data_IF_242351923796
#
_entry.id   IF_242351923796
#
_cell.length_a   1.000
_cell.length_b   1.000
_cell.length_c   1.000
_cell.angle_alpha   90.00
_cell.angle_beta   90.00
_cell.angle_gamma   90.00
#
_symmetry.space_group_name_H-M   'P 1'
#
loop_
_entity.id
_entity.type
_entity.pdbx_description
1 polymer ?
#
# COMPACT_ATOMS: atom_id res chain seq x y z
N UNK A 1 -0.35 -6.60 21.65
CA UNK A 1 -0.87 -4.81 21.53
C UNK A 1 -0.79 -5.37 20.30
N UNK A 2 -1.62 -5.14 18.72
CA UNK A 2 -1.36 -5.19 17.62
C UNK A 2 -0.63 -3.94 17.54
N UNK A 3 0.54 -4.08 16.46
CA UNK A 3 1.11 -3.01 16.22
C UNK A 3 0.03 -2.65 15.34
N UNK A 4 0.00 -1.50 15.37
CA UNK A 4 -1.34 0.11 14.64
C UNK A 4 -0.49 0.09 13.37
N UNK A 5 0.65 -0.51 12.76
CA UNK A 5 0.56 -0.03 11.45
C UNK A 5 0.60 -0.64 10.17
N UNK A 6 0.21 -2.00 10.26
CA UNK A 6 -0.21 -2.74 9.02
C UNK A 6 -1.29 -1.85 8.34
N UNK A 7 -1.94 -1.04 8.80
CA UNK A 7 -2.95 -0.31 8.39
C UNK A 7 -2.00 0.75 7.62
N UNK A 8 -1.11 1.15 7.34
CA UNK A 8 -0.64 1.75 6.71
C UNK A 8 -0.08 0.91 5.33
N UNK A 9 0.53 2.22 4.17
CA UNK A 9 0.49 1.14 2.75
C UNK A 9 2.44 0.73 2.69
N UNK A 10 2.32 -0.24 2.28
CA UNK A 10 3.35 -0.97 2.13
C UNK A 10 4.10 -0.26 1.40
N UNK A 11 5.07 0.78 1.28
CA UNK A 11 5.96 1.71 0.53
C UNK A 11 7.21 0.59 -0.47
N UNK A 12 7.29 -0.86 0.17
CA UNK A 12 8.03 -1.53 -0.76
C UNK A 12 7.29 -2.60 -1.48
N UNK A 13 5.62 -2.39 -1.93
CA UNK A 13 5.34 -3.13 -2.96
C UNK A 13 5.89 -2.26 -4.65
N UNK A 14 5.97 -3.56 -4.92
CA UNK A 14 6.33 -3.55 -6.58
C UNK A 14 5.43 -3.01 -7.12
N UNK A 15 3.91 -2.94 -7.13
CA UNK A 15 3.22 -2.42 -7.23
C UNK A 15 3.02 -0.92 -7.45
N UNK A 16 3.92 -0.53 -6.50
CA UNK A 16 4.02 1.28 -6.82
C UNK A 16 5.16 1.51 -6.98
N UNK A 17 5.90 0.35 -7.82
CA UNK A 17 6.80 0.83 -8.24
C UNK A 17 8.33 0.09 -7.31
N UNK A 18 8.06 0.10 -6.39
CA UNK A 18 9.06 -0.35 -5.80
C UNK A 18 10.67 -1.13 -6.01
N UNK A 19 11.60 -1.31 -6.23
CA UNK A 19 12.36 -2.09 -6.68
C UNK A 19 13.34 -2.36 -5.98
N UNK A 20 13.92 -4.01 -5.62
CA UNK A 20 15.22 -4.28 -5.46
C UNK A 20 16.39 -4.30 -6.01
N UNK A 21 17.64 -3.03 -5.58
CA UNK A 21 18.16 -2.50 -6.64
C UNK A 21 19.39 -3.02 -6.76
N UNK A 22 20.03 -3.59 -5.62
CA UNK A 22 21.63 -4.45 -5.39
C UNK A 22 21.37 -4.80 -4.10
N UNK A 23 21.84 -6.79 -4.40
CA UNK A 23 22.40 -7.50 -3.42
C UNK A 23 23.70 -7.67 -3.30
N UNK A 24 24.04 -7.77 -2.18
CA UNK A 24 25.73 -8.26 -2.14
C UNK A 24 25.69 -9.97 -2.62
N UNK A 25 24.60 -10.53 -2.63
CA UNK A 25 24.65 -11.82 -3.38
C UNK A 25 22.76 -12.47 -3.45
N UNK A 26 22.78 -13.02 -4.39
CA UNK A 26 21.22 -13.82 -4.98
C UNK A 26 21.66 -15.04 -5.51
N UNK A 27 22.19 -15.83 -4.80
CA UNK A 27 22.56 -16.87 -5.29
C UNK A 27 21.31 -18.29 -5.43
N UNK A 28 21.10 -18.64 -4.41
CA UNK A 28 19.58 -19.19 -4.15
C UNK A 28 18.49 -18.51 -4.84
N UNK A 29 17.95 -17.54 -3.88
CA UNK A 29 16.88 -16.95 -4.54
C UNK A 29 16.83 -15.65 -4.96
N UNK A 30 16.43 -15.18 -6.12
CA UNK A 30 16.80 -13.47 -6.55
C UNK A 30 16.02 -12.41 -5.72
N UNK A 31 16.71 -11.47 -5.00
CA UNK A 31 15.98 -10.35 -3.85
C UNK A 31 14.76 -9.62 -4.66
N UNK A 32 14.46 -9.43 -5.81
CA UNK A 32 13.24 -9.16 -6.51
C UNK A 32 12.02 -9.76 -5.72
N UNK A 33 11.90 -11.22 -5.07
CA UNK A 33 10.60 -11.65 -4.40
C UNK A 33 10.67 -11.06 -3.39
N UNK A 34 11.34 -10.36 -2.72
CA UNK A 34 11.45 -9.45 -1.29
C UNK A 34 9.93 -8.86 -1.30
N UNK A 35 9.85 -8.20 -2.51
CA UNK A 35 9.15 -6.81 -2.72
C UNK A 35 7.49 -7.67 -3.07
N UNK A 36 7.21 -8.62 -3.65
CA UNK A 36 6.25 -9.07 -4.47
C UNK A 36 4.97 -9.16 -3.39
N UNK A 37 3.79 -8.67 -3.68
CA UNK A 37 2.44 -8.07 -2.89
C UNK A 37 2.09 -9.87 -2.11
N UNK A 38 2.30 -10.81 -3.03
CA UNK A 38 1.76 -11.97 -2.28
C UNK A 38 2.44 -12.59 -1.34
N UNK A 39 1.69 -13.33 -0.59
CA UNK A 39 2.49 -14.38 0.25
C UNK A 39 3.21 -15.14 -0.02
N UNK A 40 4.44 -15.76 0.22
CA UNK A 40 5.27 -16.18 -0.03
C UNK A 40 4.18 -17.60 -0.02
N UNK A 41 5.21 -18.86 -0.97
CA UNK A 41 4.75 -20.00 -1.57
C UNK A 41 5.19 -21.11 -1.35
N UNK A 42 5.78 -22.13 -0.51
CA UNK A 42 6.28 -23.69 -0.63
C UNK A 42 5.47 -24.13 -1.64
N UNK A 43 7.20 -24.95 -2.64
CA UNK A 43 6.33 -25.97 -3.48
C UNK A 43 7.33 -27.00 -3.30
N UNK A 44 6.70 -27.80 -2.93
CA UNK A 44 7.56 -29.36 -2.45
C UNK A 44 8.52 -29.86 -3.25
N UNK A 45 8.21 -29.96 -4.78
CA UNK A 45 9.05 -30.84 -5.26
C UNK A 45 9.88 -29.63 -6.53
N UNK A 46 9.67 -28.38 -5.99
CA UNK A 46 10.45 -27.46 -7.41
C UNK A 46 12.21 -27.48 -6.63
N UNK A 47 13.31 -27.20 -8.02
CA UNK A 47 14.16 -27.51 -7.55
C UNK A 47 14.87 -25.85 -9.14
N UNK A 48 15.46 -25.22 -8.62
CA UNK A 48 16.19 -24.79 -9.74
C UNK A 48 17.39 -24.63 -9.91
N UNK A 49 18.39 -24.05 -10.60
CA UNK A 49 19.77 -24.39 -11.48
C UNK A 49 20.55 -24.39 -10.14
N UNK A 50 20.27 -23.18 -9.16
CA UNK A 50 20.94 -23.32 -7.84
C UNK A 50 20.44 -23.71 -6.67
N UNK A 51 19.48 -24.43 -6.50
CA UNK A 51 18.86 -25.47 -5.19
C UNK A 51 17.39 -25.68 -5.66
N UNK A 52 16.80 -25.61 -3.66
CA UNK A 52 15.81 -25.65 -3.92
C UNK A 52 15.09 -24.40 -4.03
N UNK A 53 13.79 -24.26 -4.76
CA UNK A 53 12.81 -23.14 -5.29
C UNK A 53 12.94 -22.93 -3.97
N UNK A 54 12.94 -20.94 -3.34
CA UNK A 54 12.79 -20.86 -2.46
C UNK A 54 11.71 -19.08 -3.03
N UNK A 55 10.44 -18.66 -2.40
CA UNK A 55 9.83 -17.47 -2.58
C UNK A 55 10.27 -16.67 -1.99
N UNK A 56 11.75 -16.15 -1.81
CA UNK A 56 12.10 -15.27 -0.90
C UNK A 56 13.49 -14.65 -1.69
N UNK A 57 14.51 -13.95 -1.17
CA UNK A 57 15.54 -13.74 -1.22
C UNK A 57 16.55 -14.50 -0.65
N UNK A 58 17.60 -15.52 -1.19
CA UNK A 58 18.42 -16.57 -0.51
C UNK A 58 19.83 -15.91 -0.65
N UNK A 59 20.93 -16.31 -0.25
CA UNK A 59 22.17 -15.70 -0.22
C UNK A 59 22.58 -16.80 0.38
N UNK A 60 24.38 -17.07 -0.69
CA UNK A 60 25.31 -18.32 -0.28
C UNK A 60 25.56 -18.49 1.04
N UNK A 61 25.88 -19.22 1.86
CA UNK A 61 26.32 -19.49 2.86
C UNK A 61 27.77 -18.96 3.34
N UNK A 62 28.19 -17.53 3.73
CA UNK A 62 28.93 -16.98 3.98
C UNK A 62 30.37 -17.82 4.99
N UNK A 63 31.46 -17.48 4.58
CA UNK A 63 32.31 -18.40 4.95
C UNK A 63 33.45 -17.48 5.35
N UNK A 64 33.48 -16.21 5.75
CA UNK A 64 34.21 -15.35 5.86
C UNK A 64 33.52 -14.42 6.67
N UNK A 65 33.73 -12.99 7.41
CA UNK A 65 34.06 -12.34 7.98
C UNK A 65 32.74 -11.24 7.23
N UNK A 66 31.69 -10.38 8.09
CA UNK A 66 30.84 -9.68 7.39
C UNK A 66 29.36 -10.20 7.03
N UNK A 67 29.26 -9.92 6.81
CA UNK A 67 27.13 -9.73 6.53
C UNK A 67 27.04 -9.95 5.19
N UNK A 68 25.60 -9.63 4.47
CA UNK A 68 24.89 -9.65 3.47
C UNK A 68 23.71 -8.68 3.15
N UNK A 69 23.44 -8.12 2.70
CA UNK A 69 22.67 -7.16 2.95
C UNK A 69 21.86 -6.52 1.39
N UNK A 70 20.88 -5.86 1.27
CA UNK A 70 19.44 -5.89 0.20
C UNK A 70 19.30 -4.19 -0.03
N UNK A 71 19.88 -3.09 -0.92
CA UNK A 71 19.22 -2.15 -1.20
C UNK A 71 18.05 -2.43 -1.87
N UNK A 72 16.89 -1.50 -1.36
CA UNK A 72 15.70 -1.42 -1.81
C UNK A 72 15.15 0.46 -2.16
N UNK A 73 14.50 0.75 -3.00
CA UNK A 73 14.35 1.93 -3.87
C UNK A 73 12.53 1.57 -3.11
N UNK A 74 12.25 2.37 -2.44
CA UNK A 74 10.67 2.45 -2.14
C UNK A 74 10.10 2.68 -3.06
N UNK A 75 8.24 2.06 -3.44
CA UNK A 75 7.77 2.93 -4.78
C UNK A 75 7.21 4.24 -4.04
N UNK A 76 7.04 4.69 -3.27
CA UNK A 76 6.91 5.88 -2.70
C UNK A 76 7.56 6.28 -1.80
N UNK A 77 8.03 7.75 -2.11
CA UNK A 77 9.16 8.41 -0.88
C UNK A 77 8.28 8.54 0.11
N UNK A 78 8.17 8.39 1.77
CA UNK A 78 7.45 8.80 2.72
C UNK A 78 8.06 8.37 4.42
N UNK A 79 7.34 8.39 5.17
CA UNK A 79 7.58 8.29 6.66
C UNK A 79 7.16 6.92 6.86
N UNK A 80 8.47 5.88 7.45
CA UNK A 80 8.28 4.68 7.65
C UNK A 80 7.71 3.86 9.63
N UNK A 81 6.13 3.55 9.68
CA UNK A 81 6.16 3.68 11.12
C UNK A 81 6.26 1.89 11.49
N UNK A 82 6.39 1.09 10.66
CA UNK A 82 7.31 0.16 11.24
C UNK A 82 7.49 -1.05 9.79
N UNK A 83 7.82 -2.12 10.17
CA UNK A 83 8.41 -3.25 9.36
C UNK A 83 7.86 -4.59 9.88
N UNK A 84 7.53 -5.46 8.34
CA UNK A 84 7.73 -6.30 8.77
C UNK A 84 8.85 -7.31 7.75
N UNK A 85 9.74 -8.31 8.65
CA UNK A 85 10.84 -9.47 8.34
C UNK A 85 10.56 -10.30 8.04
N UNK A 86 9.90 -10.66 6.85
CA UNK A 86 8.63 -12.26 6.80
C UNK A 86 9.93 -13.39 6.29
N UNK A 87 10.04 -14.48 7.27
CA UNK A 87 10.86 -15.74 7.23
C UNK A 87 10.08 -16.70 6.93
N UNK A 88 8.85 -16.81 6.48
CA UNK A 88 7.88 -17.69 6.22
C UNK A 88 8.69 -18.56 5.24
N UNK A 89 8.42 -20.28 5.18
CA UNK A 89 9.42 -21.50 4.53
C UNK A 89 10.54 -21.55 5.04
N UNK A 90 11.29 -20.41 5.23
CA UNK A 90 12.86 -20.60 5.93
C UNK A 90 13.13 -20.90 7.15
N UNK A 91 13.31 -22.05 7.29
CA UNK A 91 13.02 -23.15 8.68
C UNK A 91 14.06 -23.10 9.19
N UNK A 92 15.15 -23.15 8.51
CA UNK A 92 16.43 -23.87 8.78
C UNK A 92 18.08 -22.51 8.26
N UNK A 93 17.52 -22.24 7.21
CA UNK A 93 17.98 -21.66 6.65
C UNK A 93 17.88 -20.22 6.24
N UNK A 94 17.38 -19.51 7.10
CA UNK A 94 16.34 -17.98 7.73
C UNK A 94 17.98 -17.30 8.17
N UNK A 95 18.44 -16.13 7.94
CA UNK A 95 18.98 -15.00 8.78
C UNK A 95 19.22 -15.20 10.59
N UNK A 96 20.09 -15.52 11.36
CA UNK A 96 19.92 -15.77 12.66
C UNK A 96 19.55 -14.21 13.01
N UNK A 97 19.57 -13.13 12.60
CA UNK A 97 19.58 -11.75 13.04
C UNK A 97 19.32 -10.76 11.68
N UNK A 98 18.49 -9.65 11.45
CA UNK A 98 18.45 -8.80 10.83
C UNK A 98 18.36 -6.98 11.14
N UNK A 99 18.94 -6.16 10.78
CA UNK A 99 18.87 -5.13 10.80
C UNK A 99 18.09 -4.22 9.11
N UNK A 100 17.60 -2.77 9.75
CA UNK A 100 17.50 -2.16 8.70
C UNK A 100 17.91 -0.59 8.40
N UNK A 101 18.73 0.14 7.86
CA UNK A 101 18.80 1.31 7.29
C UNK A 101 18.13 1.82 6.46
N UNK A 102 17.91 3.30 6.51
CA UNK A 102 16.88 4.27 5.12
C UNK A 102 17.92 5.16 5.27
N UNK A 103 17.54 5.84 3.81
CA UNK A 103 18.42 6.88 3.55
C UNK A 103 16.67 8.28 2.53
N UNK A 104 17.54 9.40 2.32
CA UNK A 104 16.94 10.22 2.05
C UNK A 104 17.84 10.88 0.52
N UNK A 105 17.45 10.05 -0.89
CA UNK A 105 17.99 10.07 -2.11
C UNK A 105 16.85 10.78 -2.95
N UNK A 106 16.14 11.64 -3.37
CA UNK A 106 15.53 12.22 -4.49
C UNK A 106 15.99 12.32 -5.41
N UNK A 107 17.40 12.38 -5.62
CA UNK A 107 17.60 12.74 -7.36
C UNK A 107 17.96 11.77 -7.70
N UNK A 108 17.84 10.29 -6.85
CA UNK A 108 18.41 8.92 -7.69
C UNK A 108 18.54 8.00 -6.76
N UNK A 109 19.45 6.72 -7.19
CA UNK A 109 19.92 5.87 -6.45
C UNK A 109 20.89 5.96 -5.59
N UNK A 110 21.27 5.33 -4.39
CA UNK A 110 22.51 6.05 -3.30
C UNK A 110 23.61 5.37 -4.12
N UNK A 111 24.66 5.61 -3.98
CA UNK A 111 26.12 4.91 -3.90
C UNK A 111 27.09 5.22 -2.56
N UNK A 112 28.19 5.06 -3.11
CA UNK A 112 29.38 4.61 -2.18
C UNK A 112 29.36 5.49 -0.94
N UNK A 113 28.66 6.48 -1.39
CA UNK A 113 28.63 8.33 -0.57
C UNK A 113 27.54 8.52 0.13
N UNK A 114 26.57 7.58 0.01
CA UNK A 114 25.25 7.88 0.94
C UNK A 114 25.52 7.46 2.71
N UNK A 115 24.77 8.43 2.99
CA UNK A 115 24.81 8.21 5.10
C UNK A 115 23.56 7.06 4.89
N UNK A 116 23.75 5.98 5.83
CA UNK A 116 22.65 5.34 6.10
C UNK A 116 22.45 5.34 7.39
N UNK A 117 21.50 5.70 7.36
CA UNK A 117 20.75 5.74 8.88
C UNK A 117 19.97 4.41 9.28
N UNK A 118 20.09 4.15 10.36
CA UNK A 118 19.93 2.79 11.38
C UNK A 118 18.66 3.10 11.76
N UNK A 119 17.30 2.88 11.50
CA UNK A 119 16.11 2.99 11.69
C UNK A 119 15.45 1.65 12.41
N UNK A 120 16.20 0.19 12.50
CA UNK A 120 15.72 -0.69 13.04
C UNK A 120 17.18 -1.30 13.79
N UNK A 121 17.72 -1.11 14.93
CA UNK A 121 18.73 -1.86 15.38
C UNK A 121 18.58 -3.61 15.34
N UNK A 122 19.73 -4.38 15.25
CA UNK A 122 19.39 -5.56 14.81
C UNK A 122 18.87 -6.71 15.71
N UNK A 123 17.63 -6.98 15.27
CA UNK A 123 16.93 -8.16 15.88
C UNK A 123 17.06 -9.58 15.94
N UNK A 124 17.21 -10.41 16.78
CA UNK A 124 16.98 -11.95 16.37
C UNK A 124 15.76 -12.34 15.41
N UNK A 125 16.09 -12.98 14.74
CA UNK A 125 14.72 -13.58 13.68
C UNK A 125 14.79 -14.99 13.96
N UNK A 126 13.22 -15.46 13.72
CA UNK A 126 13.38 -16.80 14.05
C UNK A 126 12.94 -17.62 12.46
N UNK A 127 13.20 -18.74 12.04
CA UNK A 127 12.22 -19.39 10.97
C UNK A 127 10.78 -19.42 10.44
N UNK A 128 10.58 -19.12 9.48
CA UNK A 128 8.89 -19.35 9.21
C UNK A 128 8.03 -18.32 10.19
N UNK A 129 8.70 -17.07 10.16
CA UNK A 129 8.07 -15.95 11.22
C UNK A 129 7.56 -15.17 10.89
N UNK A 130 6.60 -14.34 11.26
CA UNK A 130 6.71 -13.04 10.82
C UNK A 130 7.52 -12.06 11.73
N UNK A 131 7.90 -10.61 11.54
CA UNK A 131 8.66 -10.02 12.81
C UNK A 131 8.35 -8.22 12.62
N UNK A 132 6.96 -8.27 13.12
CA UNK A 132 6.89 -6.74 13.22
C UNK A 132 7.39 -6.19 14.13
N UNK A 133 7.96 -5.04 13.62
CA UNK A 133 8.37 -4.12 14.47
C UNK A 133 8.49 -2.28 13.79
N UNK A 134 7.96 -1.70 14.89
CA UNK A 134 7.77 -0.25 14.75
C UNK A 134 9.29 0.31 14.55
N UNK A 135 8.78 1.35 13.92
CA UNK A 135 10.38 2.24 13.43
C UNK A 135 9.49 3.69 13.85
N UNK A 136 10.66 4.86 14.34
CA UNK A 136 10.05 5.88 15.73
C UNK A 136 11.19 6.77 14.90
N UNK A 137 11.15 7.19 13.64
CA UNK A 137 12.02 8.52 12.92
C UNK A 137 11.35 9.95 12.50
N UNK A 138 9.89 8.97 12.22
CA UNK A 138 9.21 10.55 11.48
C UNK A 138 9.61 11.45 10.60
N UNK A 139 11.29 10.69 10.21
CA UNK A 139 11.88 11.18 9.12
C UNK A 139 11.60 10.53 7.41
N UNK A 140 11.22 11.44 6.05
CA UNK A 140 11.02 10.72 4.95
C UNK A 140 13.03 10.22 4.41
N UNK A 141 11.83 8.80 3.93
CA UNK A 141 12.88 7.84 3.32
C UNK A 141 12.73 7.86 2.04
N UNK A 142 13.03 7.31 0.91
CA UNK A 142 13.48 6.74 -0.21
C UNK A 142 14.19 5.41 -0.85
N UNK A 143 14.57 5.44 -0.14
CA UNK A 143 15.80 3.92 -0.05
C UNK A 143 15.56 3.06 1.44
N UNK A 144 15.68 1.77 1.25
CA UNK A 144 16.09 0.91 2.60
C UNK A 144 16.75 0.49 2.02
N UNK A 145 17.91 -0.23 3.67
CA UNK A 145 18.67 -1.64 2.87
C UNK A 145 18.44 -2.40 4.31
N UNK A 146 18.31 -3.80 3.77
CA UNK A 146 18.06 -4.95 5.19
C UNK A 146 19.17 -5.44 4.89
N UNK A 147 19.81 -5.63 6.20
CA UNK A 147 20.90 -6.44 6.61
C UNK A 147 20.50 -7.45 7.05
N UNK A 148 20.95 -8.43 6.78
CA UNK A 148 20.84 -9.96 7.34
C UNK A 148 22.30 -10.30 7.47
N UNK A 149 22.79 -11.08 9.10
CA UNK A 149 23.29 -11.57 9.70
C UNK A 149 23.89 -13.04 9.80
N UNK A 150 24.65 -13.67 9.10
CA UNK A 150 25.60 -13.09 8.60
C UNK A 150 25.00 -13.47 7.04
N UNK A 151 24.17 -14.27 6.81
CA UNK A 151 23.85 -14.90 5.96
C UNK A 151 22.54 -15.57 5.77
N UNK A 152 21.36 -15.99 4.69
CA UNK A 152 20.41 -16.54 4.74
C UNK A 152 19.01 -16.12 3.81
N UNK A 153 18.08 -16.32 4.24
CA UNK A 153 17.30 -16.18 3.38
C UNK A 153 15.86 -15.43 3.68
N UNK A 154 15.02 -14.32 3.69
CA UNK A 154 14.06 -13.63 3.85
C UNK A 154 12.66 -14.10 2.80
N UNK A 155 11.83 -14.25 3.17
CA UNK A 155 10.80 -14.75 2.44
C UNK A 155 10.18 -12.85 1.59
N UNK A 156 9.62 -12.23 2.79
CA UNK A 156 9.23 -10.59 2.40
C UNK A 156 10.08 -9.55 3.09
N UNK A 157 9.94 -8.46 2.62
CA UNK A 157 10.14 -6.95 3.06
C UNK A 157 8.82 -5.88 2.94
N UNK A 158 8.05 -5.66 4.41
CA UNK A 158 7.10 -4.92 4.10
C UNK A 158 7.68 -3.42 4.80
N UNK A 159 7.60 -2.56 3.84
CA UNK A 159 7.91 -1.11 4.72
C UNK A 159 6.14 -0.48 4.82
N UNK A 160 6.00 -0.40 6.05
CA UNK A 160 4.58 -0.08 6.15
C UNK A 160 5.02 1.61 6.60
N UNK A 161 4.18 2.48 6.33
CA UNK A 161 4.26 4.23 5.71
C UNK A 161 3.54 4.84 4.91
N UNK A 162 3.45 6.57 5.14
CA UNK A 162 2.68 7.27 5.01
C UNK A 162 3.73 7.86 3.95
N UNK A 163 3.01 7.70 2.54
CA UNK A 163 3.86 8.65 1.57
C UNK A 163 4.18 10.38 1.74
N UNK A 164 4.74 10.56 1.74
CA UNK A 164 5.37 12.04 1.52
C UNK A 164 5.47 12.66 0.36
N UNK A 165 4.11 13.74 0.15
CA UNK A 165 4.16 14.65 -1.17
C UNK A 165 4.55 16.03 -0.89
N UNK A 166 4.87 16.48 -2.05
CA UNK A 166 5.66 17.68 -2.25
C UNK A 166 4.25 18.80 -2.65
N UNK A 167 3.74 18.95 -1.79
CA UNK A 167 2.33 19.35 -2.45
C UNK A 167 2.46 21.46 -2.38
N UNK A 168 3.73 22.01 -2.62
CA UNK A 168 4.33 23.01 -2.83
C UNK A 168 4.60 23.02 -4.03
N UNK A 169 4.97 21.65 -4.61
CA UNK A 169 5.75 21.63 -6.59
C UNK A 169 4.37 21.24 -7.23
N UNK A 170 3.09 21.28 -6.50
CA UNK A 170 1.67 20.59 -7.82
C UNK A 170 1.22 22.10 -7.63
N UNK A 171 0.67 22.48 -8.79
CA UNK A 171 0.31 23.86 -9.20
C UNK A 171 -0.97 23.51 -8.33
N UNK A 172 -1.53 24.76 -7.77
CA UNK A 172 -3.08 25.01 -8.01
C UNK A 172 -4.50 24.92 -8.39
N UNK A 173 -3.73 24.69 -10.33
CA UNK A 173 -4.98 24.82 -10.76
C UNK A 173 -4.39 23.05 -11.56
N UNK A 174 -3.51 22.40 -11.23
CA UNK A 174 -3.19 21.19 -11.78
C UNK A 174 -4.06 20.26 -11.41
N UNK A 175 -4.91 19.59 -12.15
CA UNK A 175 -5.66 18.58 -11.82
C UNK A 175 -4.61 16.76 -11.71
N UNK A 176 -5.15 16.70 -10.06
CA UNK A 176 -4.56 15.24 -9.88
C UNK A 176 -5.58 14.57 -9.25
N UNK A 177 -5.51 13.43 -9.12
CA UNK A 177 -6.04 12.44 -8.55
C UNK A 177 -6.12 12.67 -7.03
N UNK A 178 -7.08 13.18 -5.84
CA UNK A 178 -6.67 13.87 -4.46
C UNK A 178 -6.88 12.01 -3.67
N UNK A 179 -7.30 10.89 -4.48
CA UNK A 179 -7.26 10.00 -3.57
C UNK A 179 -6.33 9.14 -3.94
N UNK A 180 -5.60 9.06 -4.90
CA UNK A 180 -4.71 8.07 -5.12
C UNK A 180 -3.49 8.09 -3.90
N UNK A 181 -2.74 7.09 -3.82
CA UNK A 181 -2.30 6.73 -2.37
C UNK A 181 -0.70 6.81 -3.00
N UNK A 182 -0.05 7.78 -3.99
CA UNK A 182 0.65 8.12 -4.31
C UNK A 182 0.51 9.78 -3.98
N UNK A 183 -0.65 9.97 -3.78
CA UNK A 183 -0.66 11.55 -3.42
C UNK A 183 -0.95 11.61 -1.96
N UNK A 184 -0.94 10.46 -0.91
CA UNK A 184 -1.10 10.28 0.04
C UNK A 184 -2.31 9.65 0.65
N UNK A 185 -4.16 9.84 -0.17
CA UNK A 185 -4.98 9.33 -0.30
C UNK A 185 -4.80 7.77 1.13
N UNK A 186 -5.82 7.46 1.58
CA UNK A 186 -5.90 6.61 2.57
C UNK A 186 -7.38 6.25 2.97
N UNK A 187 -7.68 5.12 3.27
CA UNK A 187 -8.63 4.28 3.34
C UNK A 187 -9.07 4.38 4.78
N UNK A 188 -9.55 4.80 5.59
CA UNK A 188 -9.76 5.04 6.91
C UNK A 188 -10.57 4.01 7.71
N UNK A 189 -11.94 3.31 7.02
CA UNK A 189 -13.11 3.09 7.59
C UNK A 189 -13.71 2.08 6.64
N UNK A 190 -14.24 1.20 6.61
CA UNK A 190 -15.07 0.26 6.08
C UNK A 190 -16.56 -0.40 6.73
N UNK A 191 -17.16 -0.47 5.73
CA UNK A 191 -18.49 -1.99 6.43
C UNK A 191 -18.20 -2.97 6.26
N UNK A 192 -17.26 -3.20 5.43
CA UNK A 192 -17.01 -4.54 5.28
C UNK A 192 -16.01 -4.98 4.69
N UNK A 193 -14.83 -5.79 4.60
CA UNK A 193 -13.50 -6.11 4.26
C UNK A 193 -13.96 -7.44 3.40
N UNK A 194 -14.28 -8.12 3.02
CA UNK A 194 -14.61 -9.59 2.76
C UNK A 194 -13.25 -10.37 2.02
N UNK A 195 -12.97 -9.77 0.27
CA UNK A 195 -12.00 -9.86 -0.80
C UNK A 195 -10.90 -8.26 -0.67
N UNK A 196 -9.99 -8.71 -0.84
CA UNK A 196 -9.43 -7.56 -1.26
C UNK A 196 -9.23 -6.87 0.13
N UNK A 197 -8.15 -5.90 -0.01
CA UNK A 197 -7.81 -4.61 1.01
C UNK A 197 -9.07 -3.53 0.45
N UNK A 198 -9.43 -2.59 0.85
CA UNK A 198 -10.00 -1.49 0.96
C UNK A 198 -8.85 -0.27 0.45
N UNK A 199 -7.70 -0.11 0.69
CA UNK A 199 -6.25 0.21 0.24
C UNK A 199 -6.48 -0.12 -0.98
N UNK A 200 -6.61 -1.08 -1.86
CA UNK A 200 -6.38 -0.99 -2.90
C UNK A 200 -7.12 0.03 -3.90
N UNK A 201 -8.39 0.13 -3.43
CA UNK A 201 -9.11 1.14 -4.62
C UNK A 201 -8.14 2.28 -4.74
N UNK A 202 -7.27 2.57 -4.46
CA UNK A 202 -6.43 3.97 -4.12
C UNK A 202 -5.10 3.56 -4.66
N UNK A 203 -4.81 2.25 -5.04
CA UNK A 203 -3.61 1.64 -5.58
C UNK A 203 -3.68 2.35 -7.19
N UNK A 204 -2.63 1.75 -8.07
CA UNK A 204 -2.22 2.61 -9.37
C UNK A 204 -2.90 1.59 -10.47
N UNK A 205 -3.20 1.88 -11.73
CA UNK A 205 -3.64 1.23 -12.58
C UNK A 205 -5.05 1.22 -12.21
N UNK A 206 -5.60 0.09 -12.88
CA UNK A 206 -6.65 -1.13 -13.17
C UNK A 206 -7.43 -2.04 -11.88
N UNK A 207 -6.52 -2.54 -11.78
CA UNK A 207 -6.57 -3.88 -10.59
C UNK A 207 -5.72 -4.69 -11.36
N UNK A 208 -5.43 -5.70 -10.71
CA UNK A 208 -4.55 -7.03 -12.18
C UNK A 208 -5.63 -8.45 -12.13
N UNK A 209 -6.69 -8.23 -11.01
CA UNK A 209 -7.40 -9.35 -10.85
C UNK A 209 -8.69 -8.80 -9.39
N UNK A 210 -9.50 -9.69 -9.43
CA UNK A 210 -10.72 -9.39 -8.75
C UNK A 210 -9.79 -9.12 -6.83
N UNK A 211 -9.08 -9.74 -6.55
CA UNK A 211 -7.80 -9.58 -5.63
C UNK A 211 -7.33 -8.29 -4.84
N UNK A 212 -7.34 -7.73 -6.20
CA UNK A 212 -6.21 -6.24 -6.37
C UNK A 212 -7.36 -5.49 -6.40
N UNK A 213 -8.59 -5.46 -6.00
CA UNK A 213 -9.68 -4.43 -5.76
C UNK A 213 -9.97 -4.67 -4.28
N UNK A 214 -11.12 -4.22 -4.01
CA UNK A 214 -12.03 -4.02 -2.66
C UNK A 214 -13.22 -4.90 -2.75
N UNK A 215 -13.85 -5.72 -2.15
CA UNK A 215 -14.98 -6.56 -2.69
C UNK A 215 -15.88 -7.19 -1.23
N UNK A 216 -17.15 -6.79 -0.63
CA UNK A 216 -17.90 -6.89 0.16
C UNK A 216 -18.82 -8.12 0.05
N UNK A 217 -18.77 -8.81 1.49
CA UNK A 217 -20.00 -10.00 0.81
C UNK A 217 -21.27 -9.52 1.03
N UNK A 218 -22.15 -10.79 0.47
CA UNK A 218 -23.04 -10.27 -0.42
C UNK A 218 -24.43 -10.20 0.70
N UNK A 219 -24.59 -8.97 0.66
CA UNK A 219 -25.75 -8.34 1.78
C UNK A 219 -26.97 -8.72 1.45
N UNK A 220 -27.52 -9.13 2.79
CA UNK A 220 -29.08 -9.65 2.44
C UNK A 220 -29.78 -9.09 3.85
N UNK A 221 -29.68 -7.77 4.10
CA UNK A 221 -30.18 -6.92 5.30
C UNK A 221 -30.39 -5.78 4.70
N UNK A 222 -31.18 -4.71 4.63
CA UNK A 222 -31.42 -3.23 4.01
C UNK A 222 -29.93 -3.10 4.42
N UNK A 223 -29.88 -1.60 3.45
CA UNK A 223 -28.33 -0.59 3.94
C UNK A 223 -27.68 -1.03 2.86
N UNK A 224 -25.98 -0.83 2.24
CA UNK A 224 -25.26 -0.58 1.53
C UNK A 224 -23.81 -0.84 2.17
N UNK A 225 -23.00 -1.05 1.18
CA UNK A 225 -21.29 -1.13 1.61
C UNK A 225 -20.83 0.07 1.50
N UNK A 226 -19.92 0.08 2.05
CA UNK A 226 -19.28 1.82 2.13
C UNK A 226 -17.71 1.48 2.81
N UNK A 227 -16.78 2.65 2.14
CA UNK A 227 -15.55 3.12 2.17
C UNK A 227 -15.08 4.40 2.27
N UNK A 228 -14.89 4.61 3.50
CA UNK A 228 -14.30 6.25 3.77
C UNK A 228 -12.43 6.77 3.26
N UNK A 229 -12.36 7.08 2.75
CA UNK A 229 -10.95 7.51 2.20
C UNK A 229 -10.75 9.08 2.71
N UNK A 230 -9.56 8.74 3.69
CA UNK A 230 -8.95 10.55 3.62
C UNK A 230 -8.43 11.15 2.18
N UNK A 231 -8.59 12.22 1.66
CA UNK A 231 -7.66 13.04 0.43
C UNK A 231 -6.54 13.37 1.25
N UNK A 232 -5.44 12.85 0.42
CA UNK A 232 -3.70 13.71 0.56
C UNK A 232 -3.83 14.90 0.95
N UNK A 233 -4.54 15.69 0.19
CA UNK A 233 -4.66 16.97 0.11
C UNK A 233 -6.11 17.39 0.31
N UNK A 234 -6.61 18.60 0.93
CA UNK A 234 -8.05 19.26 0.66
C UNK A 234 -8.17 19.84 -0.41
N UNK A 235 -8.96 19.73 -1.24
CA UNK A 235 -8.96 19.99 -2.66
C UNK A 235 -10.73 19.95 -3.37
N UNK A 236 -11.01 20.26 -4.24
CA UNK A 236 -12.88 21.03 -5.03
C UNK A 236 -12.36 19.59 -5.98
N UNK A 237 -13.00 18.53 -5.83
CA UNK A 237 -13.40 17.11 -6.78
C UNK A 237 -14.33 18.29 -7.91
N UNK A 238 -13.63 17.53 -9.06
CA UNK A 238 -14.12 18.26 -10.63
C UNK A 238 -14.92 17.05 -11.29
N UNK A 239 -13.70 15.84 -11.35
CA UNK A 239 -14.28 14.37 -11.74
C UNK A 239 -13.74 13.11 -11.12
N UNK A 240 -15.26 12.72 -10.99
CA UNK A 240 -14.92 10.86 -10.13
C UNK A 240 -14.80 9.92 -11.25
N UNK A 241 -13.64 9.17 -10.88
CA UNK A 241 -14.06 7.83 -11.63
C UNK A 241 -14.40 6.96 -10.21
N UNK A 242 -14.99 5.43 -11.29
CA UNK A 242 -15.57 4.03 -10.50
C UNK A 242 -15.11 3.53 -11.38
N UNK A 243 -14.56 2.30 -11.58
CA UNK A 243 -13.75 1.66 -11.99
C UNK A 243 -14.36 0.25 -11.15
N UNK A 244 -14.84 -0.85 -11.98
CA UNK A 244 -15.44 -2.07 -11.65
C UNK A 244 -14.47 -3.35 -12.41
N UNK A 245 -13.67 -3.05 -13.10
CA UNK A 245 -12.58 -3.94 -13.66
C UNK A 245 -12.10 -5.07 -12.37
N UNK A 246 -12.49 -6.10 -13.29
CA UNK A 246 -12.39 -8.47 -13.18
C UNK A 246 -13.62 -8.20 -12.17
N UNK A 247 -14.42 -7.11 -11.66
CA UNK A 247 -15.60 -7.31 -10.72
C UNK A 247 -16.84 -7.49 -12.40
N UNK A 248 -17.06 -8.77 -12.91
CA UNK A 248 -18.30 -9.53 -13.86
C UNK A 248 -19.59 -9.42 -13.74
N UNK A 249 -19.48 -10.43 -12.46
CA UNK A 249 -21.06 -10.62 -11.67
C UNK A 249 -21.28 -10.22 -10.36
N UNK A 250 -20.52 -9.45 -9.84
CA UNK A 250 -20.39 -8.91 -8.39
C UNK A 250 -20.14 -7.42 -8.37
N UNK A 251 -20.27 -7.00 -9.50
CA UNK A 251 -19.78 -5.42 -9.38
C UNK A 251 -21.27 -4.86 -8.47
N UNK A 252 -21.03 -3.97 -7.96
CA UNK A 252 -22.45 -3.13 -7.38
C UNK A 252 -23.75 -2.61 -8.29
N UNK A 253 -24.69 -2.57 -7.97
CA UNK A 253 -25.78 -2.22 -9.03
C UNK A 253 -25.68 -0.51 -9.31
N UNK A 254 -25.15 0.01 -8.28
CA UNK A 254 -24.98 1.66 -8.05
C UNK A 254 -23.90 2.17 -7.34
N UNK A 255 -23.38 3.24 -7.14
CA UNK A 255 -22.93 4.55 -6.16
C UNK A 255 -23.13 5.78 -6.13
N UNK A 256 -22.65 6.02 -4.70
CA UNK A 256 -22.79 7.43 -4.31
C UNK A 256 -21.76 7.46 -3.32
N UNK A 257 -21.50 9.62 -4.03
CA UNK A 257 -20.24 9.65 -2.28
C UNK A 257 -20.95 10.74 -2.20
N UNK A 258 -20.99 10.86 -0.27
CA UNK A 258 -20.38 11.38 0.15
C UNK A 258 -19.29 12.45 0.44
N UNK A 259 -19.20 13.69 0.86
CA UNK A 259 -17.87 14.25 1.44
C UNK A 259 -18.09 15.58 2.06
N UNK A 260 -17.11 15.62 2.84
CA UNK A 260 -16.58 16.67 4.13
C UNK A 260 -15.26 17.24 4.11
N UNK A 261 -14.87 18.39 4.34
CA UNK A 261 -14.05 19.34 4.73
C UNK A 261 -13.90 18.38 6.93
N UNK A 262 -12.83 17.69 7.08
CA UNK A 262 -13.32 17.28 8.67
C UNK A 262 -12.34 18.11 8.96
N UNK A 263 -12.42 18.62 9.76
CA UNK A 263 -11.36 19.72 10.88
C UNK A 263 -11.17 18.62 11.79
N UNK A 264 -11.13 17.70 12.15
CA UNK A 264 -10.50 16.63 13.51
C UNK A 264 -11.70 15.48 13.59
N UNK A 265 -11.06 14.60 14.78
CA UNK A 265 -11.60 13.33 15.55
C UNK A 265 -10.76 11.80 14.89
N UNK A 266 -11.31 11.06 15.57
CA UNK A 266 -10.71 9.64 15.63
C UNK A 266 -11.37 8.90 14.13
N UNK A 267 -10.93 8.26 13.66
CA UNK A 267 -11.89 7.31 12.58
C UNK A 267 -13.17 6.80 12.84
N UNK A 268 -13.44 6.62 13.97
CA UNK A 268 -14.71 6.25 14.62
C UNK A 268 -15.57 7.13 15.01
N UNK A 269 -15.47 8.33 14.86
CA UNK A 269 -15.70 9.93 14.85
C UNK A 269 -16.31 10.52 13.45
N UNK A 270 -15.27 9.73 12.58
CA UNK A 270 -15.57 10.13 11.12
C UNK A 270 -16.15 9.10 10.53
N UNK A 271 -16.17 7.95 10.60
CA UNK A 271 -17.09 6.77 10.19
C UNK A 271 -18.96 7.74 11.13
N UNK A 272 -18.89 7.77 12.25
CA UNK A 272 -20.51 8.52 12.48
C UNK A 272 -20.68 9.54 11.68
N UNK A 273 -20.09 10.71 11.95
CA UNK A 273 -20.29 11.57 10.70
C UNK A 273 -20.42 11.81 9.20
N UNK A 274 -19.49 10.91 8.85
CA UNK A 274 -19.89 10.42 7.63
C UNK A 274 -21.33 10.59 7.42
N UNK A 275 -22.15 9.60 7.92
CA UNK A 275 -24.06 9.60 7.68
C UNK A 275 -24.48 10.98 7.52
N UNK A 276 -24.20 12.22 8.02
CA UNK A 276 -24.67 13.60 7.57
C UNK A 276 -23.73 14.64 6.48
N UNK A 277 -22.77 13.59 5.88
CA UNK A 277 -22.10 14.73 4.90
C UNK A 277 -22.94 14.63 3.31
N UNK A 278 -22.43 15.99 3.01
CA UNK A 278 -22.47 16.60 2.19
C UNK A 278 -22.79 15.65 0.49
N UNK A 279 -23.36 15.40 -0.42
CA UNK A 279 -23.51 14.82 -1.61
C UNK A 279 -22.58 15.21 -2.08
N UNK A 280 -21.63 14.72 -2.42
CA UNK A 280 -20.51 15.22 -3.78
C UNK A 280 -21.24 14.81 -4.93
N UNK A 281 -21.64 12.81 -5.07
CA UNK A 281 -21.95 12.31 -6.74
C UNK A 281 -23.29 11.68 -5.87
N UNK A 282 -24.64 12.09 -6.76
CA UNK A 282 -25.41 10.75 -6.43
C UNK A 282 -26.05 9.55 -7.25
N UNK A 283 -26.47 9.14 -6.51
CA UNK A 283 -26.44 7.68 -7.04
C UNK A 283 -26.35 7.33 -8.66
N UNK A 284 -25.45 6.61 -9.13
CA UNK A 284 -25.14 6.60 -10.48
C UNK A 284 -25.43 4.87 -10.55
N UNK A 285 -25.72 4.71 -11.74
CA UNK A 285 -25.62 2.91 -12.34
C UNK A 285 -24.28 2.48 -12.12
N UNK A 286 -24.17 1.45 -12.00
CA UNK A 286 -22.58 1.19 -12.87
C UNK A 286 -22.87 -0.49 -13.33
N UNK A 287 -22.05 -0.87 -14.36
CA UNK A 287 -21.67 -2.00 -15.34
C UNK A 287 -20.54 -3.19 -14.77
N UNK A 288 -20.52 -4.29 -15.19
CA UNK A 288 -19.59 -5.26 -15.04
C UNK A 288 -18.07 -4.98 -15.51
N UNK A 289 -17.30 -4.60 -15.22
CA UNK A 289 -15.84 -4.49 -15.91
C UNK A 289 -15.53 -3.26 -16.31
N UNK A 290 -15.94 -2.00 -16.64
CA UNK A 290 -16.25 -1.00 -16.89
C UNK A 290 -15.74 0.35 -16.08
N UNK A 291 -15.25 1.46 -16.60
CA UNK A 291 -14.53 2.62 -16.12
C UNK A 291 -15.74 3.43 -16.32
N UNK A 292 -15.92 4.42 -15.18
CA UNK A 292 -17.62 4.90 -15.20
C UNK A 292 -17.27 6.15 -14.50
N UNK A 293 -17.15 7.00 -16.04
CA UNK A 293 -16.59 8.57 -15.36
C UNK A 293 -17.43 9.65 -15.54
N UNK A 294 -17.55 10.29 -14.72
CA UNK A 294 -18.68 11.66 -13.72
C UNK A 294 -17.96 12.79 -13.75
N UNK A 295 -18.52 13.75 -14.54
CA UNK A 295 -18.12 14.62 -14.24
C UNK A 295 -19.56 16.14 -14.00
N UNK A 296 -20.58 15.71 -14.81
CA UNK A 296 -21.35 16.59 -14.97
C UNK A 296 -22.50 16.55 -13.63
N UNK A 297 -22.32 15.41 -12.85
CA UNK A 297 -22.93 14.74 -11.79
C UNK A 297 -22.24 15.02 -10.86
N UNK A 298 -21.05 15.31 -10.80
CA UNK A 298 -20.39 16.24 -9.23
C UNK A 298 -20.86 17.38 -9.19
N UNK A 299 -21.40 17.18 -7.82
CA UNK A 299 -21.75 18.42 -7.32
C UNK A 299 -20.26 19.51 -6.58
N UNK A 300 -20.75 20.72 -7.04
CA UNK A 300 -19.70 21.57 -6.56
C UNK A 300 -19.94 22.00 -5.32
N UNK A 301 -19.57 21.45 -3.83
CA UNK A 301 -19.46 21.60 -2.64
C UNK A 301 -18.13 21.85 -2.06
N UNK A 302 -17.53 22.89 -3.01
CA UNK A 302 -15.99 23.40 -2.43
C UNK A 302 -15.28 22.14 -1.77
N UNK A 303 -14.34 22.79 -1.34
CA UNK A 303 -12.98 22.03 -1.13
C UNK A 303 -13.59 20.59 0.14
N UNK A 304 -12.93 19.64 0.00
CA UNK A 304 -13.68 18.61 0.87
C UNK A 304 -11.65 17.43 1.24
N UNK A 305 -11.71 17.02 2.11
CA UNK A 305 -10.39 16.07 3.09
C UNK A 305 -10.94 14.70 2.89
N UNK A 306 -12.46 14.19 3.13
CA UNK A 306 -12.51 12.81 3.24
C UNK A 306 -14.48 12.73 2.23
N UNK A 307 -14.09 11.42 1.77
CA UNK A 307 -15.36 11.18 1.16
C UNK A 307 -15.68 10.00 1.20
N UNK A 308 -16.79 9.34 1.31
CA UNK A 308 -17.62 8.50 1.67
C UNK A 308 -18.30 7.44 0.24
N UNK A 309 -17.31 6.46 -0.59
CA UNK A 309 -17.77 6.21 -1.65
C UNK A 309 -19.10 5.05 -0.94
N UNK A 310 -19.74 4.77 -1.46
CA UNK A 310 -21.28 3.82 -1.00
C UNK A 310 -21.32 3.10 -2.40
N UNK A 311 -21.36 1.98 -1.88
CA UNK A 311 -21.79 0.89 -3.35
C UNK A 311 -23.33 -0.03 -2.98
N UNK A 312 -24.04 0.07 -3.50
CA UNK A 312 -25.24 -0.69 -3.53
C UNK A 312 -25.76 -1.55 -4.16
N UNK A 313 -26.46 -2.81 -3.44
CA UNK A 313 -26.44 -3.15 -1.95
C UNK A 313 -25.24 -3.60 -1.57
N UNK A 314 -23.80 -4.13 -2.16
CA UNK A 314 -22.69 -4.76 -1.84
C UNK A 314 -21.83 -5.01 -3.02
N UNK A 315 -20.76 -5.73 -3.19
CA UNK A 315 -20.19 -5.66 -4.38
C UNK A 315 -18.71 -5.65 -4.90
N UNK A 316 -17.85 -5.65 -5.51
CA UNK A 316 -16.53 -5.33 -5.72
C UNK A 316 -16.56 -3.97 -6.57
N UNK A 317 -15.07 -3.15 -6.10
CA UNK A 317 -14.59 -2.17 -6.31
C UNK A 317 -13.42 -2.32 -6.88
N UNK A 318 -12.78 -1.82 -8.29
CA UNK A 318 -11.47 -1.82 -8.55
C UNK A 318 -10.80 -0.43 -8.09
N UNK A 319 -11.44 1.09 -8.32
CA UNK A 319 -10.50 1.88 -8.26
C UNK A 319 -11.62 3.04 -7.98
N UNK A 320 -11.43 3.99 -7.27
CA UNK A 320 -11.91 5.12 -7.08
C UNK A 320 -10.84 5.82 -7.48
N UNK A 321 -10.82 6.98 -8.11
CA UNK A 321 -10.05 8.04 -8.65
C UNK A 321 -11.15 9.43 -8.57
N UNK A 322 -11.00 10.75 -7.60
CA UNK A 322 -10.94 11.60 -7.13
C UNK A 322 -10.33 12.93 -7.78
N UNK A 323 -10.38 13.13 -9.16
CA UNK A 323 -9.90 14.33 -10.03
C UNK A 323 -10.31 15.83 -9.59
N UNK A 324 -9.20 16.13 -9.41
CA UNK A 324 -9.92 17.51 -8.91
C UNK A 324 -8.47 18.47 -8.23
N UNK A 325 -8.58 19.80 -7.81
CA UNK A 325 -7.57 20.44 -8.00
C UNK A 325 -7.72 20.95 -6.37
N UNK A 326 -6.16 21.09 -5.80
CA UNK A 326 -5.43 21.26 -4.52
C UNK A 326 -5.84 22.83 -3.91
N UNK A 327 -7.09 22.56 -2.98
CA UNK A 327 -7.08 23.60 -1.97
C UNK A 327 -5.67 24.43 -1.52
N UNK A 328 -5.92 26.20 -1.78
CA UNK A 328 -4.82 26.63 -0.99
C UNK A 328 -4.68 26.80 0.33
#
# INVERSE_FOLDING_TARGET
MSLDFEQYINLADDKLGAQALYATDDFFADKSRLLRREAPVWKEAVFDDNGKWMDGWETRRKRGEGYDFCVVRLGLAGTIAGVDIDTSFFTGNFPPSASLDACYSPQGDPDDATEWEEILPSLSLAGDSHHLRNIESGKVYTHVRLNIYPDGGVARLRIYGTPSVDWEAIDTQQQIDLAAVEHGGRALACSDEHYGKTSNILGPGRGENMGDGWETARRRTPGNDWVIVALGHAGNIERVVVDTAHFKGNYPDSCSIQAAYVKGGTDDQVATQSLFWRELLPAQKLSAHEIHEFVSQVNDIGPVTHVRLNIFPDGGVSRLRLFGTKAG
#
